data_IF_073689672021
#
_entry.id   IF_073689672021
#
_cell.length_a   1.000
_cell.length_b   1.000
_cell.length_c   1.000
_cell.angle_alpha   90.00
_cell.angle_beta   90.00
_cell.angle_gamma   90.00
#
_symmetry.space_group_name_H-M   'P 1'
#
loop_
_entity.id
_entity.type
_entity.pdbx_description
1 polymer ?
#
# COMPACT_ATOMS: atom_id res chain seq x y z
N UNK A 1 7.91 -0.87 -14.07
CA UNK A 1 6.55 -1.16 -14.39
C UNK A 1 6.47 -2.20 -13.13
N UNK A 2 5.45 -1.78 -12.02
CA UNK A 2 5.63 -2.79 -10.74
C UNK A 2 4.10 -3.59 -11.23
N UNK A 3 4.52 -5.10 -10.80
CA UNK A 3 3.08 -6.15 -11.18
C UNK A 3 2.91 -7.06 -10.25
N UNK A 4 1.97 -7.46 -9.79
CA UNK A 4 1.32 -7.90 -8.34
C UNK A 4 0.53 -8.73 -8.90
N UNK A 5 0.68 -10.64 -8.03
CA UNK A 5 0.24 -11.42 -8.36
C UNK A 5 -0.97 -11.90 -6.75
N UNK A 6 -1.98 -12.03 -6.74
CA UNK A 6 -2.90 -12.53 -6.20
C UNK A 6 -3.52 -13.86 -6.13
N UNK A 7 -2.68 -14.92 -5.49
CA UNK A 7 -2.91 -16.39 -5.56
C UNK A 7 -3.77 -16.72 -4.64
N UNK A 8 -4.71 -17.31 -4.88
CA UNK A 8 -5.89 -18.20 -4.00
C UNK A 8 -5.64 -20.24 -4.29
N UNK A 9 -4.41 -20.65 -3.67
CA UNK A 9 -4.39 -21.74 -3.79
C UNK A 9 -5.10 -22.77 -3.62
N UNK A 10 -6.76 -22.66 -2.86
CA UNK A 10 -7.51 -23.48 -2.42
C UNK A 10 -8.68 -23.69 -3.37
N UNK A 11 -8.81 -21.95 -4.86
CA UNK A 11 -9.60 -21.56 -5.72
C UNK A 11 -8.60 -21.81 -6.60
N UNK A 12 -7.78 -22.43 -6.76
CA UNK A 12 -6.77 -21.80 -7.95
C UNK A 12 -6.73 -20.95 -8.61
N UNK A 13 -6.85 -19.88 -8.68
CA UNK A 13 -6.93 -18.62 -8.99
C UNK A 13 -5.73 -17.67 -9.04
N UNK A 14 -4.93 -17.39 -10.02
CA UNK A 14 -3.67 -16.71 -9.81
C UNK A 14 -4.17 -15.32 -10.56
N UNK A 15 -4.18 -14.05 -10.23
CA UNK A 15 -4.75 -12.93 -10.34
C UNK A 15 -3.51 -11.82 -10.67
N UNK A 16 -2.86 -11.89 -12.05
CA UNK A 16 -1.49 -11.13 -12.34
C UNK A 16 -2.38 -9.86 -12.97
N UNK A 17 -1.60 -8.28 -11.71
CA UNK A 17 -2.39 -7.31 -12.03
C UNK A 17 -0.82 -6.50 -12.56
N UNK A 18 -0.59 -6.13 -13.71
CA UNK A 18 0.25 -5.60 -14.41
C UNK A 18 0.27 -3.96 -14.65
N UNK A 19 1.25 -3.52 -14.67
CA UNK A 19 1.27 -2.08 -14.48
C UNK A 19 1.03 -1.01 -13.51
N UNK A 20 0.84 -1.85 -11.85
CA UNK A 20 0.57 -1.31 -10.91
C UNK A 20 1.38 0.07 -10.63
N UNK A 21 0.47 0.99 -10.61
CA UNK A 21 1.46 2.27 -9.78
C UNK A 21 0.32 2.64 -8.57
N UNK A 22 0.76 4.12 -7.99
CA UNK A 22 0.39 4.19 -6.57
C UNK A 22 -0.84 5.28 -6.69
N UNK A 23 -1.77 4.93 -6.35
CA UNK A 23 -2.24 6.07 -6.23
C UNK A 23 -2.27 7.15 -5.01
N UNK A 24 -2.67 6.28 -3.97
CA UNK A 24 -2.82 6.94 -2.86
C UNK A 24 -2.18 6.51 -1.35
N UNK A 25 -1.10 6.93 -0.72
CA UNK A 25 -0.91 6.13 0.66
C UNK A 25 -1.38 7.04 2.17
N UNK A 26 -2.12 6.59 2.72
CA UNK A 26 -2.65 7.14 4.20
C UNK A 26 -1.73 6.07 4.96
N UNK A 27 -1.11 7.05 6.33
CA UNK A 27 -0.71 6.60 7.43
C UNK A 27 -1.67 6.96 8.27
N UNK A 28 -2.15 6.02 9.18
CA UNK A 28 -3.12 6.09 10.51
C UNK A 28 -2.35 5.96 11.90
N UNK A 29 -1.92 7.05 12.63
CA UNK A 29 -1.30 6.99 13.89
C UNK A 29 -2.59 7.09 14.98
N UNK A 30 -3.39 6.45 15.69
CA UNK A 30 -3.39 6.24 17.16
C UNK A 30 -2.67 6.43 18.67
N UNK A 31 -3.49 6.41 19.40
CA UNK A 31 -2.89 6.18 20.99
C UNK A 31 -2.77 4.86 21.46
N UNK A 32 -3.46 3.86 20.70
CA UNK A 32 -3.03 2.68 20.75
C UNK A 32 -3.64 1.74 19.39
N UNK A 33 -2.95 0.89 19.25
CA UNK A 33 -3.29 -0.44 18.22
C UNK A 33 -1.81 -0.47 17.50
N UNK A 34 -2.04 -0.94 15.93
CA UNK A 34 -0.51 -0.88 15.20
C UNK A 34 -0.98 0.25 14.18
N UNK A 35 0.02 1.04 13.95
CA UNK A 35 0.51 2.34 13.36
C UNK A 35 -0.19 1.17 11.65
N UNK A 36 -1.38 1.46 10.85
CA UNK A 36 -1.64 1.19 9.54
C UNK A 36 -1.16 2.18 8.49
N UNK A 37 -0.56 1.81 7.48
CA UNK A 37 -0.22 2.58 6.22
C UNK A 37 -1.13 1.58 4.90
N UNK A 38 -1.78 2.23 4.37
CA UNK A 38 -3.02 2.03 3.49
C UNK A 38 -2.28 2.56 1.82
N UNK A 39 -2.24 1.79 1.08
CA UNK A 39 -1.72 1.93 -0.30
C UNK A 39 -2.85 1.65 -1.06
N UNK A 40 -3.35 2.24 -1.93
CA UNK A 40 -4.53 2.23 -2.89
C UNK A 40 -3.48 2.14 -4.08
N UNK A 41 -3.46 1.25 -5.06
CA UNK A 41 -3.04 0.97 -6.26
C UNK A 41 -3.62 0.80 -7.22
N UNK A 42 -3.35 1.11 -8.88
CA UNK A 42 -4.12 1.28 -9.79
C UNK A 42 -3.40 0.68 -10.64
N UNK A 43 -3.63 -0.66 -11.47
CA UNK A 43 -3.38 -1.21 -12.23
C UNK A 43 -3.99 -1.05 -13.93
N UNK A 44 -3.29 -1.67 -14.46
CA UNK A 44 -3.65 -1.46 -16.32
C UNK A 44 -4.18 -2.60 -16.83
N UNK A 45 -3.63 -3.25 -16.08
CA UNK A 45 -4.59 -4.80 -16.80
C UNK A 45 -4.44 -5.94 -15.62
N UNK A 46 -5.56 -6.96 -15.71
CA UNK A 46 -5.17 -7.99 -14.62
C UNK A 46 -5.65 -9.42 -15.83
N UNK A 47 -4.74 -10.19 -15.76
CA UNK A 47 -4.74 -11.80 -16.10
C UNK A 47 -4.79 -12.95 -15.31
N UNK A 48 -5.71 -13.80 -15.35
CA UNK A 48 -6.00 -14.88 -14.46
C UNK A 48 -5.43 -16.20 -15.27
N UNK A 49 -4.59 -16.79 -14.14
CA UNK A 49 -4.07 -18.12 -14.59
C UNK A 49 -4.56 -19.37 -13.28
N UNK A 50 -4.44 -20.34 -13.69
CA UNK A 50 -4.60 -21.70 -13.00
C UNK A 50 -3.14 -22.09 -12.33
N UNK A 51 -1.99 -21.95 -12.39
CA UNK A 51 -0.57 -21.77 -11.56
C UNK A 51 -0.53 -20.72 -11.77
N UNK A 52 0.93 -20.43 -10.27
CA UNK A 52 1.35 -19.06 -9.67
C UNK A 52 2.27 -19.11 -11.20
N UNK A 53 2.70 -17.68 -11.63
CA UNK A 53 3.50 -16.98 -12.09
C UNK A 53 4.67 -16.31 -11.63
N UNK A 54 4.36 -16.15 -10.40
CA UNK A 54 5.31 -15.12 -9.18
C UNK A 54 6.15 -16.32 -8.46
N UNK A 55 5.46 -17.44 -8.19
CA UNK A 55 5.94 -18.79 -8.13
C UNK A 55 5.79 -18.76 -6.28
N UNK A 56 7.12 -19.33 -5.19
CA UNK A 56 6.23 -19.42 -4.14
C UNK A 56 6.87 -17.50 -3.18
N UNK A 57 5.80 -17.31 -2.44
CA UNK A 57 6.23 -16.05 -1.99
C UNK A 57 7.36 -16.28 -0.93
N UNK A 58 8.07 -14.81 -0.73
CA UNK A 58 9.31 -14.69 -0.03
C UNK A 58 9.05 -14.10 1.33
N UNK A 59 9.18 -14.37 2.41
CA UNK A 59 8.89 -13.62 3.41
C UNK A 59 9.40 -12.27 3.17
N UNK A 60 8.96 -11.06 3.61
CA UNK A 60 9.41 -9.57 3.93
C UNK A 60 10.11 -9.26 5.06
N UNK A 61 11.67 -9.37 5.18
CA UNK A 61 11.89 -8.76 6.43
C UNK A 61 11.82 -7.59 7.01
N UNK A 62 11.01 -7.19 7.52
CA UNK A 62 10.16 -6.02 8.08
C UNK A 62 10.64 -5.34 9.77
N UNK A 63 11.40 -4.38 9.39
CA UNK A 63 12.32 -3.54 10.66
C UNK A 63 11.35 -2.97 11.49
N UNK A 64 10.74 -3.56 12.48
CA UNK A 64 9.50 -2.87 13.04
C UNK A 64 9.77 -1.72 14.00
N UNK A 65 9.11 -0.81 13.80
CA UNK A 65 9.35 0.67 14.82
C UNK A 65 8.03 1.14 15.12
N UNK A 66 7.88 1.66 16.83
CA UNK A 66 6.90 1.64 17.76
C UNK A 66 6.56 3.65 17.29
N UNK A 67 5.27 3.74 16.83
CA UNK A 67 4.93 5.27 16.96
C UNK A 67 4.63 5.64 18.27
N UNK A 68 5.20 5.48 19.51
CA UNK A 68 4.49 5.50 20.96
C UNK A 68 4.73 7.31 21.11
N UNK A 69 5.42 7.93 20.15
CA UNK A 69 5.51 8.91 20.64
C UNK A 69 5.40 10.37 19.38
N UNK A 70 4.64 11.04 19.22
CA UNK A 70 4.16 11.92 18.06
C UNK A 70 4.45 13.22 18.35
N UNK A 71 5.08 13.94 17.74
CA UNK A 71 5.43 15.81 17.95
C UNK A 71 5.44 15.99 16.81
N UNK A 72 4.79 17.54 17.05
CA UNK A 72 4.56 18.55 15.92
C UNK A 72 5.71 19.64 15.85
N UNK A 73 6.55 19.63 15.21
CA UNK A 73 7.89 20.68 15.49
C UNK A 73 7.69 21.93 13.89
N UNK A 74 8.51 23.02 14.10
CA UNK A 74 8.22 24.35 13.19
C UNK A 74 9.78 24.53 12.95
N UNK A 75 10.28 24.53 12.17
CA UNK A 75 11.45 25.02 12.09
C UNK A 75 12.65 24.69 13.84
N UNK A 76 12.14 23.84 14.26
CA UNK A 76 12.96 22.97 14.93
C UNK A 76 12.13 23.44 16.37
N UNK A 77 11.60 24.27 16.78
CA UNK A 77 10.63 24.32 18.01
C UNK A 77 9.76 23.30 18.06
N UNK A 78 9.02 22.61 19.26
CA UNK A 78 8.17 21.94 19.59
C UNK A 78 6.65 23.17 19.50
N UNK A 79 5.79 22.13 18.63
CA UNK A 79 4.47 23.34 18.58
C UNK A 79 3.62 22.10 19.92
N UNK A 80 3.29 20.81 19.77
CA UNK A 80 2.84 20.37 20.86
C UNK A 80 2.70 18.66 20.27
N UNK A 81 2.35 18.04 21.36
CA UNK A 81 2.35 16.57 21.34
C UNK A 81 0.87 16.01 20.60
N UNK A 82 1.39 14.64 19.85
CA UNK A 82 0.32 14.62 18.81
C UNK A 82 0.09 13.02 19.53
N UNK A 83 -1.58 12.61 19.96
CA UNK A 83 -1.85 11.42 20.31
C UNK A 83 -2.75 10.80 18.87
N UNK A 84 -3.18 11.38 17.85
CA UNK A 84 -3.41 10.75 16.58
C UNK A 84 -3.57 11.28 15.23
N UNK A 85 -2.87 10.75 14.66
CA UNK A 85 -2.45 11.65 13.24
C UNK A 85 -3.36 10.56 11.88
N UNK A 86 -4.15 11.43 11.09
CA UNK A 86 -4.06 10.71 9.62
C UNK A 86 -3.18 11.47 8.67
N UNK A 87 -2.21 11.02 7.82
CA UNK A 87 -1.84 11.82 6.76
C UNK A 87 -2.17 11.15 5.60
N UNK A 88 -2.50 11.51 4.64
CA UNK A 88 -2.97 11.71 3.02
C UNK A 88 -1.91 11.82 2.16
N UNK A 89 -1.71 11.07 1.17
CA UNK A 89 -0.64 11.40 0.10
C UNK A 89 -1.43 11.07 -0.68
N UNK A 90 -1.92 12.13 -1.72
CA UNK A 90 -2.70 11.67 -2.82
C UNK A 90 -2.46 12.22 -4.45
N UNK A 91 -1.86 11.22 -5.61
CA UNK A 91 -1.04 11.67 -6.97
C UNK A 91 -2.55 12.02 -7.78
N UNK A 92 -3.75 11.50 -7.53
CA UNK A 92 -4.81 12.12 -7.59
C UNK A 92 -5.19 11.66 -9.20
N UNK A 93 -4.69 10.12 -9.29
CA UNK A 93 -4.82 9.59 -10.46
C UNK A 93 -5.41 9.32 -11.40
N UNK A 94 -5.50 9.92 -12.62
CA UNK A 94 -7.33 9.42 -13.24
C UNK A 94 -7.11 7.86 -14.11
N UNK A 95 -8.41 7.68 -13.63
CA UNK A 95 -8.49 5.93 -14.06
C UNK A 95 -8.94 6.27 -15.45
N UNK A 96 -8.19 5.78 -16.18
CA UNK A 96 -8.74 5.71 -17.94
C UNK A 96 -8.94 4.23 -17.87
N UNK A 97 -10.30 4.35 -18.18
CA UNK A 97 -10.55 2.23 -18.31
C UNK A 97 -11.19 2.44 -19.48
N UNK A 98 -10.10 3.06 -20.77
CA UNK A 98 -9.84 2.72 -21.84
C UNK A 98 -8.99 1.73 -22.36
N UNK A 99 -9.63 0.88 -23.30
CA UNK A 99 -8.67 -0.51 -23.46
C UNK A 99 -7.97 0.20 -24.38
N UNK A 100 -6.34 0.05 -24.00
CA UNK A 100 -5.60 0.11 -24.86
C UNK A 100 -5.11 -0.69 -25.63
N UNK A 101 -5.42 -1.45 -26.89
CA UNK A 101 -4.91 -2.45 -27.77
C UNK A 101 -3.33 -2.53 -27.51
#
# INVERSE_FOLDING_TARGET
SMSIETGMPEVPRYAMYSGCVLDQLTWQMQRSGLLTATARLVAQGETVGTTTSAGTPAALELKRFGHFNGAITRNGSALGNVVSAEITYANNLDRIETIRS
#
